data_IF_532421863487
#
_entry.id   IF_532421863487
#
_cell.length_a   1.000
_cell.length_b   1.000
_cell.length_c   1.000
_cell.angle_alpha   90.00
_cell.angle_beta   90.00
_cell.angle_gamma   90.00
#
_symmetry.space_group_name_H-M   'P 1'
#
loop_
_entity.id
_entity.type
_entity.pdbx_description
1 polymer ?
#
# COMPACT_ATOMS: atom_id res chain seq x y z
N UNK A 1 16.70 -7.50 19.14
CA UNK A 1 17.28 -6.95 17.83
C UNK A 1 18.86 -6.44 18.24
N UNK A 2 19.38 -7.38 16.93
CA UNK A 2 21.15 -7.03 16.59
C UNK A 2 21.14 -5.59 15.99
N UNK A 3 22.16 -4.86 16.81
CA UNK A 3 22.79 -3.18 15.85
C UNK A 3 23.24 -4.30 14.91
N UNK A 4 23.17 -4.06 13.48
CA UNK A 4 23.97 -3.99 12.48
C UNK A 4 24.61 -2.90 12.28
N UNK A 5 25.90 -3.08 12.86
CA UNK A 5 26.98 -2.35 12.37
C UNK A 5 27.66 -2.29 11.00
N UNK A 6 27.29 -2.44 10.04
CA UNK A 6 27.57 -3.20 8.26
C UNK A 6 26.19 -2.84 7.77
N UNK A 7 26.88 -2.14 6.59
CA UNK A 7 25.37 -2.33 5.54
C UNK A 7 24.60 -3.63 4.97
N UNK A 8 23.43 -3.27 4.94
CA UNK A 8 22.46 -4.68 4.60
C UNK A 8 23.22 -4.83 3.16
N UNK A 9 23.56 -5.86 2.43
CA UNK A 9 24.18 -5.77 1.34
C UNK A 9 22.57 -5.82 -0.06
N UNK A 10 21.50 -6.53 0.62
CA UNK A 10 20.52 -5.77 0.21
C UNK A 10 18.95 -5.80 1.07
N UNK A 11 18.44 -5.01 0.47
CA UNK A 11 17.38 -4.89 1.56
C UNK A 11 16.74 -6.32 2.06
N UNK A 12 16.18 -6.01 3.16
CA UNK A 12 15.26 -6.77 4.38
C UNK A 12 14.73 -7.53 3.64
N UNK A 13 15.00 -9.11 3.28
CA UNK A 13 14.44 -9.59 2.65
C UNK A 13 14.24 -11.14 3.23
N UNK A 14 12.83 -11.27 3.58
CA UNK A 14 12.39 -11.97 4.66
C UNK A 14 12.34 -13.60 3.83
N UNK A 15 12.46 -14.26 2.70
CA UNK A 15 12.98 -15.15 1.97
C UNK A 15 13.18 -15.76 0.86
N UNK A 16 14.17 -16.85 0.69
CA UNK A 16 14.94 -17.15 -0.52
C UNK A 16 13.57 -17.04 -1.57
N UNK A 17 13.50 -16.48 -2.85
CA UNK A 17 13.47 -16.31 -3.91
C UNK A 17 14.07 -17.45 -4.98
N UNK A 18 13.12 -17.99 -5.76
CA UNK A 18 13.09 -19.24 -6.46
C UNK A 18 14.66 -18.54 -7.82
N UNK A 19 14.19 -17.40 -8.20
CA UNK A 19 15.52 -16.54 -9.19
C UNK A 19 15.71 -15.25 -8.54
N UNK A 20 16.59 -15.24 -7.59
CA UNK A 20 17.12 -14.44 -6.49
C UNK A 20 17.66 -13.53 -7.20
N UNK A 21 18.84 -14.08 -8.38
CA UNK A 21 19.75 -12.96 -9.14
C UNK A 21 18.66 -12.60 -10.45
N UNK A 22 17.34 -12.72 -10.78
CA UNK A 22 16.73 -12.34 -11.63
C UNK A 22 15.69 -11.93 -10.94
N UNK A 23 15.02 -11.55 -10.25
CA UNK A 23 13.74 -11.22 -8.99
C UNK A 23 14.39 -9.42 -9.72
N UNK A 24 12.54 -8.98 -10.31
CA UNK A 24 12.56 -7.61 -10.46
C UNK A 24 12.67 -6.52 -9.46
N UNK A 25 12.26 -6.85 -8.32
CA UNK A 25 11.83 -6.30 -6.99
C UNK A 25 13.22 -5.82 -6.71
N UNK A 26 14.06 -7.23 -6.35
CA UNK A 26 15.73 -7.33 -6.22
C UNK A 26 16.63 -6.21 -7.12
N UNK A 27 16.18 -6.51 -8.33
CA UNK A 27 17.18 -5.80 -9.36
C UNK A 27 17.06 -4.29 -9.29
N UNK A 28 15.73 -4.17 -9.10
CA UNK A 28 15.38 -2.70 -8.58
C UNK A 28 15.90 -2.05 -7.55
N UNK A 29 16.04 -2.47 -6.23
CA UNK A 29 16.38 -2.27 -4.83
C UNK A 29 18.02 -1.89 -5.68
N UNK A 30 18.71 -3.28 -6.25
CA UNK A 30 20.23 -2.73 -6.17
C UNK A 30 20.29 -1.74 -7.34
N UNK A 31 20.03 -1.67 -8.23
CA UNK A 31 19.66 0.21 -8.94
C UNK A 31 19.47 1.05 -8.46
N UNK A 32 18.78 0.96 -7.71
CA UNK A 32 18.40 2.29 -6.85
C UNK A 32 19.48 2.18 -5.43
N UNK A 33 19.92 1.84 -5.78
CA UNK A 33 21.30 1.79 -4.15
C UNK A 33 20.36 1.59 -2.70
N UNK A 34 19.03 0.89 -2.81
CA UNK A 34 18.76 0.35 -1.42
C UNK A 34 19.23 -0.21 -0.63
N UNK A 35 19.72 -0.19 0.57
CA UNK A 35 20.41 -1.21 1.20
C UNK A 35 20.06 -1.51 2.77
N UNK A 36 19.04 -0.27 3.43
CA UNK A 36 18.26 0.00 4.72
C UNK A 36 19.81 0.09 5.53
N UNK A 37 21.03 0.92 5.31
CA UNK A 37 21.68 1.06 6.24
C UNK A 37 21.04 2.02 7.15
N UNK A 38 22.01 2.38 8.30
CA UNK A 38 21.64 2.71 9.89
C UNK A 38 20.99 4.03 9.70
N UNK A 39 21.57 4.85 8.83
CA UNK A 39 21.01 6.90 8.95
C UNK A 39 20.07 6.70 7.58
N UNK A 40 19.45 5.66 7.00
CA UNK A 40 18.50 5.92 6.01
C UNK A 40 17.51 6.19 6.57
N UNK A 41 16.87 7.45 6.50
CA UNK A 41 15.24 7.30 6.83
C UNK A 41 14.17 6.45 6.72
N UNK A 42 14.71 5.73 5.25
CA UNK A 42 13.12 4.58 4.87
C UNK A 42 13.90 3.44 4.92
N UNK A 43 12.87 2.69 5.63
CA UNK A 43 13.73 1.10 5.24
C UNK A 43 12.47 0.33 4.67
N UNK A 44 12.92 -0.74 3.62
CA UNK A 44 12.33 -1.40 2.80
C UNK A 44 12.48 -2.55 3.62
N UNK A 45 10.84 -3.51 3.66
CA UNK A 45 11.24 -5.12 3.98
C UNK A 45 9.97 -5.69 2.90
N UNK A 46 11.10 -6.83 2.18
CA UNK A 46 10.18 -7.30 0.82
C UNK A 46 9.81 -8.66 1.59
N UNK A 47 8.54 -8.88 1.47
CA UNK A 47 8.43 -10.27 2.27
C UNK A 47 7.21 -10.77 0.63
N UNK A 48 8.07 -11.99 0.02
CA UNK A 48 7.67 -12.97 -1.09
C UNK A 48 6.55 -14.00 -0.44
N UNK A 49 5.92 -13.46 0.02
CA UNK A 49 5.03 -14.68 1.00
C UNK A 49 3.75 -14.33 1.25
N UNK A 50 2.42 -15.24 1.18
CA UNK A 50 1.52 -15.16 1.71
C UNK A 50 1.70 -15.03 3.71
N UNK A 51 1.03 -14.05 3.87
CA UNK A 51 0.94 -13.96 5.68
C UNK A 51 -0.07 -14.24 6.24
N UNK A 52 0.26 -16.37 6.65
CA UNK A 52 -0.53 -16.83 7.46
C UNK A 52 -0.52 -16.71 8.76
N UNK A 53 0.60 -15.93 9.28
CA UNK A 53 0.57 -16.52 10.12
C UNK A 53 1.66 -17.63 10.88
N UNK A 54 1.97 -18.30 9.77
CA UNK A 54 3.07 -19.28 10.13
C UNK A 54 4.10 -18.93 9.16
N UNK A 55 4.43 -17.79 8.36
CA UNK A 55 5.78 -17.60 7.85
C UNK A 55 7.00 -17.44 7.87
N UNK A 56 7.56 -17.81 9.12
CA UNK A 56 8.73 -18.13 9.84
C UNK A 56 9.14 -16.44 10.07
N UNK A 57 9.04 -16.07 10.05
CA UNK A 57 9.19 -14.45 10.00
C UNK A 57 8.04 -13.40 10.85
N UNK A 58 7.49 -12.64 10.59
CA UNK A 58 6.23 -12.25 10.94
C UNK A 58 5.45 -12.84 12.00
N UNK A 59 5.04 -14.12 11.13
CA UNK A 59 4.35 -15.09 12.05
C UNK A 59 2.81 -13.99 12.68
N UNK A 60 2.69 -13.26 12.25
CA UNK A 60 1.31 -12.52 12.24
C UNK A 60 0.39 -12.75 10.91
N UNK A 61 -0.92 -13.08 11.30
CA UNK A 61 -1.98 -13.30 9.99
C UNK A 61 -2.10 -11.63 9.61
N UNK A 62 -2.50 -11.74 7.74
CA UNK A 62 -2.35 -10.47 7.31
C UNK A 62 -3.79 -9.94 7.90
N UNK A 63 -4.72 -10.11 8.35
CA UNK A 63 -5.66 -9.28 8.98
C UNK A 63 -5.03 -8.29 10.45
N UNK A 64 -4.14 -9.33 10.93
CA UNK A 64 -3.67 -8.85 12.43
C UNK A 64 -2.67 -7.94 11.97
N UNK A 65 -1.92 -7.66 10.61
CA UNK A 65 -0.82 -6.82 10.71
C UNK A 65 -1.33 -5.68 9.98
N UNK A 66 -2.34 -5.62 9.13
CA UNK A 66 -3.09 -4.61 8.36
C UNK A 66 -3.16 -3.35 9.25
N UNK A 67 -3.58 -3.87 10.62
CA UNK A 67 -3.99 -2.99 11.63
C UNK A 67 -3.05 -2.10 12.40
N UNK A 68 -1.58 -2.50 12.32
CA UNK A 68 -0.47 -1.91 12.43
C UNK A 68 -0.30 -0.93 10.70
N UNK A 69 -1.02 -0.31 10.07
CA UNK A 69 -0.20 0.06 8.71
C UNK A 69 -1.16 1.37 9.28
N UNK A 70 0.03 2.54 8.45
CA UNK A 70 -0.79 3.69 8.09
C UNK A 70 -1.34 3.52 6.90
N UNK A 71 -0.80 3.18 6.00
CA UNK A 71 -1.17 3.66 4.40
C UNK A 71 -0.62 2.54 3.65
N UNK A 72 -1.57 1.72 2.87
CA UNK A 72 -1.35 1.10 1.83
C UNK A 72 -1.52 1.30 0.08
N UNK A 73 -0.87 1.20 -0.44
CA UNK A 73 -0.69 0.60 -1.79
C UNK A 73 -1.24 -0.17 -2.90
N UNK A 74 -1.93 -0.02 -3.35
CA UNK A 74 -2.52 -0.85 -4.87
C UNK A 74 -2.26 -0.28 -5.84
N UNK A 75 -1.21 -0.19 -6.66
CA UNK A 75 -1.30 0.49 -7.98
C UNK A 75 -1.64 -0.72 -8.76
N UNK A 76 -2.81 -1.09 -8.56
CA UNK A 76 -3.56 -2.43 -9.73
C UNK A 76 -3.31 -1.48 -11.22
N UNK A 77 -3.04 -2.44 -12.38
CA UNK A 77 -2.73 -1.91 -13.72
C UNK A 77 -4.25 -2.84 -14.22
N UNK A 78 -4.55 -3.80 -14.06
CA UNK A 78 -6.29 -3.95 -14.22
C UNK A 78 -6.80 -5.29 -12.99
N UNK A 79 -7.59 -5.19 -12.52
CA UNK A 79 -8.16 -5.24 -11.61
C UNK A 79 -10.32 -5.74 -11.54
N UNK A 80 -10.58 -6.75 -11.49
CA UNK A 80 -12.23 -6.11 -12.16
C UNK A 80 -12.79 -5.55 -10.66
N UNK A 81 -12.36 -6.33 -9.72
CA UNK A 81 -12.77 -5.60 -8.29
C UNK A 81 -12.01 -4.90 -7.64
N UNK A 82 -11.09 -5.16 -6.68
CA UNK A 82 -10.33 -4.62 -5.59
C UNK A 82 -10.39 -5.11 -4.38
N UNK A 83 -10.60 -6.52 -3.91
CA UNK A 83 -11.15 -6.51 -2.19
C UNK A 83 -9.72 -6.56 -1.74
N UNK A 84 -8.51 -6.12 -1.76
CA UNK A 84 -7.29 -5.69 -1.29
C UNK A 84 -7.46 -4.40 -0.42
N UNK A 85 -7.87 -3.64 -1.72
CA UNK A 85 -7.82 -2.33 -0.76
C UNK A 85 -9.48 -2.10 -0.29
N UNK A 86 -10.41 -2.80 -0.28
CA UNK A 86 -11.69 -2.45 0.39
C UNK A 86 -11.79 -3.19 1.69
N UNK A 87 -10.78 -4.59 1.86
CA UNK A 87 -10.70 -4.42 3.32
C UNK A 87 -9.20 -3.62 3.89
N UNK A 88 -8.50 -2.83 3.30
CA UNK A 88 -7.69 -2.29 3.77
C UNK A 88 -8.93 -1.23 4.44
N UNK A 89 -9.26 -0.36 3.82
CA UNK A 89 -10.55 1.12 4.41
C UNK A 89 -11.81 0.40 5.46
N UNK A 90 -11.73 -1.38 5.23
CA UNK A 90 -12.59 -1.92 6.38
C UNK A 90 -11.60 -1.36 7.64
N UNK A 91 -10.57 -1.55 7.31
CA UNK A 91 -9.73 -2.03 8.42
C UNK A 91 -9.04 -0.28 8.99
N UNK A 92 -9.64 0.26 8.50
CA UNK A 92 -9.79 1.87 8.48
C UNK A 92 -8.17 2.39 8.40
N UNK A 93 -7.22 1.39 7.23
CA UNK A 93 -6.36 2.00 6.77
C UNK A 93 -6.31 2.69 5.48
N UNK A 94 -6.30 4.03 5.52
CA UNK A 94 -6.21 4.93 4.06
C UNK A 94 -5.26 3.94 2.75
N UNK A 95 -6.07 4.26 1.74
CA UNK A 95 -5.27 3.02 0.91
C UNK A 95 -5.00 4.33 -0.68
N UNK A 96 -4.13 3.76 -1.68
CA UNK A 96 -3.81 4.67 -2.75
C UNK A 96 -4.25 3.31 -3.84
N UNK A 97 -4.87 3.44 -5.20
CA UNK A 97 -5.37 2.27 -5.98
C UNK A 97 -5.20 3.39 -7.20
N UNK A 98 -5.58 2.80 -8.66
CA UNK A 98 -6.39 3.77 -9.97
C UNK A 98 -7.18 3.28 -10.24
N UNK A 99 -7.81 3.73 -10.74
CA UNK A 99 -9.27 3.75 -11.86
C UNK A 99 -9.02 2.87 -12.71
N UNK A 100 -8.13 1.76 -12.73
CA UNK A 100 -8.09 0.85 -13.50
C UNK A 100 -8.88 -0.49 -12.41
N UNK A 101 -8.85 -0.43 -11.34
CA UNK A 101 -9.41 -1.33 -10.62
C UNK A 101 -11.03 -1.08 -10.51
N UNK A 102 -11.87 -1.96 -10.08
CA UNK A 102 -13.09 -1.54 -10.19
C UNK A 102 -13.56 -1.02 -8.78
N UNK A 103 -12.66 -1.11 -7.73
CA UNK A 103 -12.83 -0.20 -6.31
C UNK A 103 -12.44 1.08 -6.85
N UNK A 104 -11.54 1.37 -7.40
CA UNK A 104 -10.96 2.93 -7.49
C UNK A 104 -11.99 3.43 -8.54
N UNK A 105 -12.53 3.06 -8.96
CA UNK A 105 -14.18 3.55 -9.97
C UNK A 105 -15.11 3.85 -9.57
N UNK A 106 -14.88 2.84 -8.24
CA UNK A 106 -16.52 2.87 -7.43
C UNK A 106 -16.33 3.75 -6.70
N UNK A 107 -15.20 3.71 -5.72
CA UNK A 107 -14.64 5.47 -4.92
C UNK A 107 -14.79 6.28 -5.55
N UNK A 108 -14.55 6.52 -6.71
CA UNK A 108 -14.73 8.29 -7.34
C UNK A 108 -16.02 8.36 -7.36
N UNK A 109 -16.82 7.12 -7.48
CA UNK A 109 -18.71 7.37 -8.12
C UNK A 109 -19.50 7.88 -7.06
N UNK A 110 -18.89 6.78 -5.52
CA UNK A 110 -19.35 7.45 -4.41
C UNK A 110 -18.92 8.79 -4.01
N UNK A 111 -17.80 9.47 -4.11
CA UNK A 111 -17.06 10.54 -3.69
C UNK A 111 -18.32 11.48 -4.66
N UNK A 112 -18.54 11.40 -6.05
CA UNK A 112 -18.72 12.21 -6.78
C UNK A 112 -17.48 12.92 -7.85
N UNK A 113 -16.93 12.24 -7.82
CA UNK A 113 -15.52 12.65 -8.62
C UNK A 113 -14.30 12.10 -8.09
N UNK A 114 -12.96 12.71 -8.70
CA UNK A 114 -12.11 11.90 -8.07
C UNK A 114 -11.78 11.69 -6.23
N UNK A 115 -11.30 10.45 -5.90
CA UNK A 115 -11.21 10.84 -4.73
C UNK A 115 -9.58 10.49 -4.13
N UNK A 116 -9.85 11.16 -2.94
CA UNK A 116 -8.16 12.01 -2.35
C UNK A 116 -8.02 11.30 -1.14
N UNK A 117 -6.50 11.42 -1.01
CA UNK A 117 -5.73 10.45 0.26
C UNK A 117 -6.88 11.18 1.53
N UNK A 118 -7.38 11.85 1.58
CA UNK A 118 -7.88 12.91 3.00
C UNK A 118 -9.55 12.44 3.08
N UNK A 119 -9.93 11.84 2.07
CA UNK A 119 -11.31 10.79 1.84
C UNK A 119 -11.25 9.48 2.28
N UNK A 120 -9.77 9.17 2.50
CA UNK A 120 -9.44 7.61 3.05
C UNK A 120 -9.01 6.89 1.82
N UNK A 121 -9.42 7.39 0.59
CA UNK A 121 -8.83 6.57 -0.71
C UNK A 121 -8.31 7.74 -1.60
N UNK A 122 -7.25 7.27 -1.86
CA UNK A 122 -6.69 8.28 -3.41
C UNK A 122 -6.64 7.42 -4.48
N UNK A 123 -7.38 7.73 -5.44
CA UNK A 123 -8.06 7.15 -6.52
C UNK A 123 -6.77 7.64 -7.92
N UNK A 124 -5.93 6.76 -8.55
CA UNK A 124 -4.95 7.57 -9.52
C UNK A 124 -5.44 6.99 -10.66
N UNK A 125 -5.52 7.99 -11.78
CA UNK A 125 -5.87 7.77 -13.06
C UNK A 125 -4.29 7.08 -13.74
N UNK A 126 -5.01 6.12 -14.64
CA UNK A 126 -3.88 5.03 -14.95
C UNK A 126 -4.33 4.59 -16.27
N UNK A 127 -3.00 4.80 -17.27
CA UNK A 127 -3.27 4.14 -18.24
C UNK A 127 -2.13 3.29 -18.97
N UNK A 128 -2.35 2.76 -19.60
CA UNK A 128 -0.68 2.15 -20.22
C UNK A 128 0.15 3.22 -20.66
N UNK A 129 0.46 4.14 -20.51
CA UNK A 129 1.28 5.09 -21.53
C UNK A 129 1.59 6.12 -20.39
N UNK A 130 1.45 6.57 -19.07
CA UNK A 130 1.32 6.95 -18.09
C UNK A 130 2.07 6.67 -16.85
N UNK A 131 2.95 5.79 -16.88
CA UNK A 131 3.70 5.41 -15.86
C UNK A 131 4.52 6.11 -14.97
N UNK A 132 4.84 7.09 -15.54
CA UNK A 132 5.50 7.96 -14.69
C UNK A 132 4.78 9.04 -14.15
N UNK A 133 3.80 9.52 -14.48
CA UNK A 133 2.49 10.04 -14.03
C UNK A 133 2.16 9.55 -12.78
N UNK A 134 2.41 8.17 -12.93
CA UNK A 134 1.52 7.47 -11.97
C UNK A 134 2.35 7.56 -10.74
N UNK A 135 3.48 7.36 -10.97
CA UNK A 135 4.05 6.83 -9.92
C UNK A 135 4.89 8.05 -8.95
N UNK A 136 4.52 9.89 -10.07
CA UNK A 136 4.85 10.79 -9.24
C UNK A 136 3.55 10.86 -7.98
N UNK A 137 2.49 10.69 -8.71
CA UNK A 137 1.31 10.42 -8.19
C UNK A 137 1.28 10.31 -6.83
N UNK A 138 1.71 9.01 -7.03
CA UNK A 138 1.77 7.85 -5.70
C UNK A 138 2.69 8.50 -4.53
N UNK A 139 4.10 9.13 -5.12
CA UNK A 139 4.79 9.82 -4.30
C UNK A 139 4.27 11.32 -3.51
N UNK A 140 3.75 11.95 -4.62
CA UNK A 140 2.65 13.09 -3.75
C UNK A 140 1.63 13.01 -2.84
N UNK A 141 0.54 11.86 -2.70
CA UNK A 141 0.04 11.41 -1.76
C UNK A 141 0.71 10.70 -0.65
N UNK A 142 1.76 10.10 -1.06
CA UNK A 142 2.30 9.38 0.17
C UNK A 142 2.91 10.39 1.09
N UNK A 143 3.38 11.53 0.54
CA UNK A 143 4.22 12.26 1.28
C UNK A 143 3.32 13.57 2.02
N UNK A 144 1.78 13.97 1.08
CA UNK A 144 0.95 15.04 1.19
C UNK A 144 0.17 13.78 2.73
N UNK A 145 0.00 12.40 2.89
CA UNK A 145 -0.63 12.02 3.90
C UNK A 145 1.03 11.91 5.28
N UNK A 146 2.07 11.78 4.75
CA UNK A 146 3.39 12.09 5.69
C UNK A 146 3.13 13.49 6.72
N UNK A 147 2.67 14.20 5.87
CA UNK A 147 2.37 15.60 6.40
C UNK A 147 1.12 15.96 7.19
N UNK A 148 0.43 14.71 7.30
CA UNK A 148 -1.05 14.94 7.74
C UNK A 148 -1.06 14.95 9.73
N UNK A 149 -1.43 15.78 10.42
CA UNK A 149 -1.65 15.72 12.26
C UNK A 149 -2.29 14.87 12.02
N UNK A 150 -2.48 14.62 13.63
CA UNK A 150 -3.11 13.11 14.57
C UNK A 150 -4.43 13.18 14.20
N UNK A 151 -5.08 14.32 13.58
CA UNK A 151 -6.22 14.96 13.41
C UNK A 151 -6.80 14.43 11.99
N UNK A 152 -5.93 15.11 10.82
CA UNK A 152 -6.20 14.75 9.24
C UNK A 152 -6.39 12.93 9.32
N UNK A 153 -5.12 12.81 10.36
CA UNK A 153 -5.08 10.88 9.82
C UNK A 153 -6.25 10.31 10.41
N UNK A 154 -6.74 10.80 11.79
CA UNK A 154 -8.18 10.38 12.05
C UNK A 154 -9.50 10.26 11.24
N UNK A 155 -9.23 11.73 10.74
CA UNK A 155 -10.59 11.75 9.92
C UNK A 155 -10.53 10.87 8.59
N UNK A 156 -9.11 10.77 7.65
CA UNK A 156 -9.00 10.01 6.18
C UNK A 156 -9.28 8.79 6.93
N UNK A 157 -8.58 8.11 8.24
CA UNK A 157 -9.26 6.37 8.84
C UNK A 157 -10.52 6.58 8.70
N UNK A 158 -11.12 7.69 9.44
CA UNK A 158 -12.91 7.48 9.82
C UNK A 158 -13.62 7.40 8.21
N UNK A 159 -13.29 8.43 7.60
CA UNK A 159 -13.37 8.25 5.58
C UNK A 159 -13.18 6.74 5.36
N UNK A 160 -12.16 6.16 5.40
CA UNK A 160 -11.91 5.11 4.63
C UNK A 160 -13.30 3.84 5.72
N UNK A 161 -13.44 4.19 6.82
CA UNK A 161 -14.36 2.87 7.47
C UNK A 161 -15.62 3.45 6.59
N UNK A 162 -16.23 4.69 6.82
CA UNK A 162 -17.02 4.29 6.57
C UNK A 162 -17.79 4.59 5.11
N UNK A 163 -16.89 4.43 4.34
CA UNK A 163 -16.54 4.58 2.72
C UNK A 163 -16.78 2.79 2.69
N UNK A 164 -16.03 2.05 3.22
CA UNK A 164 -16.29 0.30 3.29
C UNK A 164 -17.47 -0.26 3.88
N UNK A 165 -18.50 0.63 4.78
CA UNK A 165 -19.78 0.03 5.03
C UNK A 165 -20.45 0.38 3.96
N UNK A 166 -20.01 1.09 2.94
CA UNK A 166 -21.19 1.24 1.67
C UNK A 166 -21.15 0.38 0.89
N UNK A 167 -20.11 -0.56 0.64
CA UNK A 167 -19.75 -1.70 -0.04
C UNK A 167 -20.25 -2.87 0.36
N UNK A 168 -20.90 -2.84 1.79
CA UNK A 168 -21.78 -3.91 1.71
C UNK A 168 -22.90 -4.25 1.60
N UNK A 169 -23.04 -5.97 0.99
CA UNK A 169 -24.81 -6.26 0.82
C UNK A 169 -25.79 -5.64 1.18
N UNK A 170 -26.21 -5.35 2.17
CA UNK A 170 -27.14 -4.49 3.10
C UNK A 170 -27.19 -3.37 2.76
N UNK A 171 -26.62 -2.56 1.78
CA UNK A 171 -26.45 -1.49 1.15
C UNK A 171 -26.98 -1.65 -0.24
N UNK A 172 -27.34 -2.64 -0.81
CA UNK A 172 -27.77 -2.70 -2.31
C UNK A 172 -28.90 -3.59 -1.65
N UNK A 173 -29.63 -3.43 -0.91
CA UNK A 173 -30.75 -4.20 -0.49
C UNK A 173 -31.95 -3.21 0.16
#
# INVERSE_FOLDING_TARGET
GGEYDTPLEYPVLTHWLHQMENDRVMSMFNYLDIKNNKNDKVKFIFVPCYLTGNDGIMNIPYYDLILGYDLSIYPSYYEPWGYTPLESIAFKVPCITTDLSGFGLWANTEKGGYSEIEDGVKVIHRTDYNYSEVADEIKKAVAEYSDFDDSAVKKARVKAEKLSKKALWSSFI
#
